data_IF_594061573342
#
_entry.id   IF_594061573342
#
_cell.length_a   1.000
_cell.length_b   1.000
_cell.length_c   1.000
_cell.angle_alpha   90.00
_cell.angle_beta   90.00
_cell.angle_gamma   90.00
#
_symmetry.space_group_name_H-M   'P 1'
#
loop_
_entity.id
_entity.type
_entity.pdbx_description
1 polymer ?
#
# COMPACT_ATOMS: atom_id res chain seq x y z
N UNK A 1 -4.04 -5.75 -7.89
CA UNK A 1 -2.55 -6.33 -7.86
C UNK A 1 -2.46 -6.52 -10.07
N UNK A 2 -3.09 -7.78 -10.15
CA UNK A 2 -3.32 -8.85 -11.17
C UNK A 2 -3.80 -7.67 -12.51
N UNK A 3 -4.72 -6.89 -12.52
CA UNK A 3 -5.27 -5.85 -13.80
C UNK A 3 -4.04 -5.20 -13.77
N UNK A 4 -3.60 -4.55 -12.90
CA UNK A 4 -2.12 -3.36 -12.89
C UNK A 4 -1.12 -3.60 -13.80
N UNK A 5 -0.90 -5.30 -13.29
CA UNK A 5 0.21 -5.84 -13.73
C UNK A 5 -0.04 -5.65 -15.03
N UNK A 6 -1.30 -6.44 -15.50
CA UNK A 6 -1.55 -6.75 -17.27
C UNK A 6 -1.20 -5.20 -17.84
N UNK A 7 -2.26 -4.17 -17.44
CA UNK A 7 -2.08 -2.71 -17.77
C UNK A 7 -0.93 -2.43 -18.28
N UNK A 8 0.31 -2.45 -17.17
CA UNK A 8 1.58 -2.12 -17.74
C UNK A 8 2.14 -3.51 -18.99
N UNK A 9 1.96 -4.36 -18.59
CA UNK A 9 2.63 -5.49 -19.39
C UNK A 9 2.42 -4.83 -20.90
N UNK A 10 0.88 -4.53 -20.88
CA UNK A 10 0.63 -4.24 -21.88
C UNK A 10 1.41 -3.29 -22.68
N UNK A 11 1.21 -2.22 -22.03
CA UNK A 11 2.07 -0.88 -22.58
C UNK A 11 3.74 -1.48 -23.08
N UNK A 12 3.78 -2.18 -22.74
CA UNK A 12 5.49 -2.44 -23.38
C UNK A 12 5.22 -2.92 -24.54
N UNK A 13 4.23 -3.89 -25.15
CA UNK A 13 4.00 -3.66 -26.73
C UNK A 13 4.59 -5.27 -27.25
N UNK A 14 5.11 -5.94 -26.16
CA UNK A 14 6.27 -7.48 -26.56
C UNK A 14 5.41 -8.45 -27.20
N UNK A 15 3.98 -8.59 -26.79
CA UNK A 15 3.52 -9.74 -27.56
C UNK A 15 2.37 -9.19 -28.14
N UNK A 16 2.08 -9.76 -28.87
CA UNK A 16 0.15 -9.41 -29.76
C UNK A 16 -1.21 -10.00 -28.84
N UNK A 17 -1.45 -9.35 -28.64
CA UNK A 17 -2.88 -9.17 -27.80
C UNK A 17 -3.44 -10.91 -27.83
N UNK A 18 -3.53 -11.68 -29.11
CA UNK A 18 -3.54 -12.50 -29.15
C UNK A 18 -3.31 -13.65 -28.15
N UNK A 19 -1.71 -13.35 -27.51
CA UNK A 19 -0.89 -14.44 -26.85
C UNK A 19 -1.58 -14.12 -25.45
N UNK A 20 -2.04 -13.17 -25.06
CA UNK A 20 -2.42 -12.57 -23.48
C UNK A 20 -3.49 -12.96 -23.39
N UNK A 21 -3.35 -13.65 -21.96
CA UNK A 21 -4.86 -13.99 -21.09
C UNK A 21 -5.28 -13.79 -20.18
N UNK A 22 -6.54 -13.14 -19.54
CA UNK A 22 -6.84 -12.48 -18.44
C UNK A 22 -7.71 -13.90 -17.96
N UNK A 23 -7.22 -14.50 -17.09
CA UNK A 23 -8.42 -15.72 -16.51
C UNK A 23 -8.38 -15.13 -14.98
N UNK A 24 -10.29 -15.33 -14.94
CA UNK A 24 -10.71 -14.50 -14.17
C UNK A 24 -11.99 -15.17 -13.58
N UNK A 25 -12.61 -15.73 -12.65
CA UNK A 25 -13.73 -16.77 -11.88
C UNK A 25 -14.60 -15.29 -12.50
N UNK A 26 -14.91 -14.12 -12.49
CA UNK A 26 -15.98 -13.07 -12.27
C UNK A 26 -14.97 -12.68 -13.73
N UNK A 27 -15.40 -12.24 -14.71
CA UNK A 27 -15.21 -11.55 -15.73
C UNK A 27 -15.80 -9.78 -15.29
N UNK A 28 -16.83 -10.02 -14.43
CA UNK A 28 -17.06 -8.52 -14.38
C UNK A 28 -16.29 -7.71 -13.41
N UNK A 29 -15.33 -8.49 -12.58
CA UNK A 29 -14.38 -7.67 -11.75
C UNK A 29 -13.41 -7.31 -12.24
N UNK A 30 -12.83 -7.69 -14.01
CA UNK A 30 -11.80 -7.29 -14.46
C UNK A 30 -12.24 -5.68 -14.58
N UNK A 31 -11.16 -4.94 -14.72
CA UNK A 31 -11.66 -3.29 -15.19
C UNK A 31 -11.75 -3.54 -17.18
N UNK A 32 -12.80 -1.93 -16.97
CA UNK A 32 -13.07 -2.27 -18.47
C UNK A 32 -12.39 -2.73 -19.60
N UNK A 33 -11.29 -1.34 -19.49
CA UNK A 33 -10.09 -1.65 -20.66
C UNK A 33 -9.45 -3.02 -20.85
N UNK A 34 -9.54 -3.68 -19.87
CA UNK A 34 -9.13 -5.39 -19.82
C UNK A 34 -10.03 -6.74 -20.03
N UNK A 35 -10.91 -6.01 -20.34
CA UNK A 35 -12.20 -7.12 -20.70
C UNK A 35 -11.71 -8.14 -21.93
N UNK A 36 -11.11 -6.89 -22.99
CA UNK A 36 -10.72 -7.90 -24.24
C UNK A 36 -9.86 -8.32 -24.24
N UNK A 37 -8.71 -8.97 -22.83
CA UNK A 37 -8.38 -9.81 -22.89
C UNK A 37 -8.54 -10.89 -21.79
N UNK A 38 -10.05 -11.11 -21.37
CA UNK A 38 -10.93 -12.28 -20.90
C UNK A 38 -10.84 -13.37 -22.08
N UNK A 39 -11.43 -14.43 -21.14
CA UNK A 39 -11.68 -15.98 -22.10
C UNK A 39 -13.12 -15.27 -22.50
N UNK A 40 -13.82 -14.80 -21.54
CA UNK A 40 -15.57 -14.53 -21.41
C UNK A 40 -16.00 -13.46 -22.89
N UNK A 41 -14.94 -12.77 -23.08
CA UNK A 41 -14.89 -11.45 -23.97
C UNK A 41 -14.69 -12.09 -25.26
N UNK A 42 -13.69 -12.99 -25.02
CA UNK A 42 -12.85 -13.64 -26.49
C UNK A 42 -13.97 -15.37 -26.80
N UNK A 43 -14.77 -15.89 -26.11
CA UNK A 43 -16.03 -16.47 -26.33
C UNK A 43 -17.22 -16.09 -26.86
N UNK A 44 -17.32 -14.55 -26.77
CA UNK A 44 -18.73 -14.03 -26.51
C UNK A 44 -19.45 -14.98 -25.24
N UNK A 45 -19.34 -15.48 -24.33
CA UNK A 45 -19.77 -16.10 -22.85
C UNK A 45 -18.82 -16.81 -22.10
N UNK A 46 -19.43 -16.99 -20.77
CA UNK A 46 -18.53 -17.64 -19.54
C UNK A 46 -19.18 -19.33 -20.33
N UNK A 47 -17.67 -19.82 -19.96
CA UNK A 47 -17.40 -21.15 -19.88
C UNK A 47 -17.74 -22.03 -18.92
N UNK A 48 -18.46 -21.10 -18.08
CA UNK A 48 -18.34 -21.84 -16.61
C UNK A 48 -20.49 -21.94 -16.60
N UNK A 49 -20.94 -21.19 -17.79
CA UNK A 49 -22.55 -21.12 -17.88
C UNK A 49 -22.57 -21.78 -19.52
N UNK A 50 -21.95 -21.89 -20.11
CA UNK A 50 -22.28 -22.85 -21.23
C UNK A 50 -20.86 -23.69 -21.76
N UNK A 51 -21.08 -25.07 -21.18
CA UNK A 51 -20.21 -26.42 -21.46
C UNK A 51 -19.45 -26.49 -22.57
N UNK A 52 -19.68 -25.80 -24.17
CA UNK A 52 -19.69 -26.24 -25.38
C UNK A 52 -18.82 -25.45 -25.74
N UNK A 53 -17.95 -23.84 -24.64
CA UNK A 53 -17.07 -23.45 -24.85
C UNK A 53 -15.97 -23.62 -24.09
N UNK A 54 -16.10 -24.60 -23.35
CA UNK A 54 -14.62 -25.45 -22.11
C UNK A 54 -13.54 -25.64 -23.05
N UNK A 55 -13.46 -26.03 -24.06
CA UNK A 55 -13.01 -26.96 -24.98
C UNK A 55 -12.24 -25.72 -26.23
N UNK A 56 -12.71 -24.48 -26.78
CA UNK A 56 -12.33 -23.32 -27.11
C UNK A 56 -11.50 -22.37 -26.02
N UNK A 57 -12.11 -22.22 -25.09
CA UNK A 57 -11.25 -21.86 -23.89
C UNK A 57 -10.17 -22.70 -23.23
N UNK A 58 -9.85 -23.76 -23.42
CA UNK A 58 -8.63 -24.89 -23.42
C UNK A 58 -7.71 -24.09 -24.17
N UNK A 59 -8.14 -24.73 -25.92
CA UNK A 59 -7.60 -23.98 -26.52
C UNK A 59 -6.73 -22.62 -26.47
N UNK A 60 -7.46 -21.79 -26.48
CA UNK A 60 -7.03 -20.55 -26.41
C UNK A 60 -5.94 -20.16 -25.40
N UNK A 61 -6.03 -20.80 -24.21
CA UNK A 61 -5.43 -20.73 -22.63
C UNK A 61 -4.13 -21.99 -23.41
N UNK A 62 -3.99 -23.01 -23.70
CA UNK A 62 -2.74 -23.37 -24.34
C UNK A 62 -2.00 -22.71 -26.07
N UNK A 63 -2.67 -21.95 -26.58
CA UNK A 63 -2.31 -21.12 -27.64
C UNK A 63 -1.84 -19.66 -27.18
N UNK A 64 -1.65 -19.57 -26.01
CA UNK A 64 -1.57 -17.97 -25.08
C UNK A 64 0.06 -18.43 -24.89
N UNK A 65 0.64 -17.27 -24.64
CA UNK A 65 2.24 -17.29 -23.77
C UNK A 65 1.98 -16.71 -22.68
N UNK A 66 1.04 -16.13 -22.58
CA UNK A 66 1.05 -15.39 -21.00
C UNK A 66 -0.11 -15.40 -20.17
N UNK A 67 -0.55 -15.82 -19.33
CA UNK A 67 -1.81 -15.83 -18.25
C UNK A 67 -2.02 -15.01 -17.39
N UNK A 68 -2.72 -14.36 -16.82
CA UNK A 68 -2.70 -12.91 -16.11
C UNK A 68 -4.11 -13.73 -15.07
N UNK A 69 -4.12 -14.12 -13.92
CA UNK A 69 -4.84 -14.57 -12.50
C UNK A 69 -4.30 -14.55 -11.47
N UNK A 70 -5.34 -14.12 -10.46
CA UNK A 70 -5.60 -14.44 -9.29
C UNK A 70 -4.90 -15.61 -8.45
N UNK A 71 -3.91 -16.28 -7.58
CA UNK A 71 -3.49 -17.13 -6.82
C UNK A 71 -4.53 -18.13 -6.78
N UNK A 72 -5.21 -18.09 -6.26
CA UNK A 72 -7.08 -18.81 -6.39
C UNK A 72 -7.48 -19.30 -7.34
N UNK A 73 -7.53 -18.31 -9.03
CA UNK A 73 -8.07 -18.68 -9.86
C UNK A 73 -7.20 -19.63 -10.73
N UNK A 74 -5.47 -19.79 -10.83
CA UNK A 74 -5.05 -20.31 -10.92
C UNK A 74 -5.23 -22.07 -11.35
N UNK A 75 -5.83 -22.35 -9.48
CA UNK A 75 -6.55 -23.40 -9.55
C UNK A 75 -8.15 -23.37 -9.74
N UNK A 76 -9.08 -22.61 -10.60
CA UNK A 76 -10.62 -22.79 -10.85
C UNK A 76 -10.27 -22.66 -12.31
N UNK A 77 -11.68 -23.04 -12.71
CA UNK A 77 -11.94 -23.32 -14.28
C UNK A 77 -11.28 -24.13 -15.18
N UNK A 78 -11.54 -23.11 -16.33
CA UNK A 78 -10.38 -23.20 -17.56
C UNK A 78 -8.96 -23.44 -17.16
N UNK A 79 -8.30 -23.24 -16.01
CA UNK A 79 -6.88 -23.14 -15.60
C UNK A 79 -6.63 -24.45 -14.66
N UNK A 80 -7.86 -25.36 -14.10
CA UNK A 80 -7.44 -26.28 -13.18
C UNK A 80 -6.33 -27.43 -13.65
N UNK A 81 -6.50 -27.72 -14.94
CA UNK A 81 -5.90 -29.28 -15.55
C UNK A 81 -4.34 -28.39 -16.60
N UNK A 82 -4.35 -27.03 -16.42
CA UNK A 82 -3.43 -26.41 -17.45
C UNK A 82 -2.14 -26.51 -16.55
N UNK A 83 -0.66 -26.38 -16.84
CA UNK A 83 0.49 -26.44 -16.08
C UNK A 83 1.30 -25.25 -16.20
N UNK A 84 1.94 -24.64 -15.53
CA UNK A 84 3.29 -23.71 -15.97
C UNK A 84 4.41 -23.73 -15.76
N UNK A 85 5.30 -24.03 -16.46
CA UNK A 85 6.60 -24.11 -16.11
C UNK A 85 6.98 -23.01 -15.31
N UNK A 86 6.82 -21.59 -15.67
CA UNK A 86 7.04 -20.29 -14.67
C UNK A 86 6.09 -19.76 -14.54
N UNK A 87 6.44 -19.37 -12.94
CA UNK A 87 5.01 -18.72 -12.26
C UNK A 87 5.53 -17.59 -11.37
N UNK A 88 4.88 -16.34 -11.48
CA UNK A 88 5.39 -14.68 -11.18
C UNK A 88 4.10 -14.77 -10.46
N UNK A 89 4.62 -14.48 -9.40
CA UNK A 89 4.06 -14.36 -8.30
C UNK A 89 3.82 -12.67 -7.69
N UNK A 90 3.34 -11.71 -7.76
CA UNK A 90 3.11 -10.22 -7.38
C UNK A 90 2.41 -10.16 -5.61
N UNK A 91 2.80 -9.64 -4.99
CA UNK A 91 2.28 -9.20 -3.73
C UNK A 91 2.41 -10.23 -2.80
N UNK A 92 3.69 -10.92 -3.20
CA UNK A 92 3.41 -12.30 -2.66
C UNK A 92 3.71 -12.56 -1.06
N UNK A 93 3.68 -11.14 -0.51
CA UNK A 93 3.46 -11.11 1.08
C UNK A 93 2.72 -10.78 1.54
N UNK A 94 1.64 -10.56 0.81
CA UNK A 94 0.19 -10.33 1.02
C UNK A 94 -0.82 -11.57 1.02
N UNK A 95 -0.71 -12.83 0.79
CA UNK A 95 -1.25 -13.84 0.20
C UNK A 95 -0.16 -14.90 1.17
N UNK A 96 -1.42 -15.66 2.03
CA UNK A 96 -0.71 -16.83 2.79
C UNK A 96 0.40 -18.05 2.02
N UNK A 97 1.04 -18.58 2.83
CA UNK A 97 1.38 -19.78 2.18
C UNK A 97 0.68 -20.48 1.36
N UNK A 98 -0.40 -21.40 1.80
CA UNK A 98 -1.41 -21.98 1.28
C UNK A 98 -2.07 -21.74 -0.27
N UNK A 99 -1.72 -20.13 -0.34
CA UNK A 99 -2.61 -19.45 -1.13
C UNK A 99 -1.65 -19.42 -2.28
N UNK A 100 0.11 -19.13 -2.12
CA UNK A 100 1.12 -18.87 -2.98
C UNK A 100 1.39 -20.27 -3.93
N UNK A 101 0.55 -21.43 -2.85
CA UNK A 101 0.96 -22.34 -3.67
C UNK A 101 0.20 -23.05 -4.41
N UNK A 102 -0.90 -22.48 -5.01
CA UNK A 102 -2.05 -22.81 -5.84
C UNK A 102 -1.34 -22.73 -7.01
N UNK A 103 -0.90 -21.57 -7.67
CA UNK A 103 -0.02 -21.23 -9.25
C UNK A 103 1.58 -22.45 -8.94
N UNK A 104 1.87 -22.87 -7.57
CA UNK A 104 2.96 -23.04 -8.17
C UNK A 104 2.95 -24.85 -7.71
N UNK A 105 1.47 -25.76 -7.76
CA UNK A 105 2.12 -26.86 -7.51
C UNK A 105 1.27 -27.56 -9.29
N UNK A 106 1.08 -26.21 -10.24
CA UNK A 106 0.74 -26.34 -11.74
C UNK A 106 1.57 -27.06 -12.56
N UNK A 107 2.86 -27.59 -12.34
CA UNK A 107 3.83 -27.95 -12.67
C UNK A 107 4.80 -26.92 -12.97
N UNK A 108 5.09 -26.35 -12.24
CA UNK A 108 6.26 -25.10 -11.51
C UNK A 108 7.58 -25.23 -11.54
N UNK A 109 8.31 -24.96 -12.57
CA UNK A 109 10.19 -25.29 -12.21
C UNK A 109 11.07 -23.85 -12.49
N UNK A 110 9.48 -23.18 -12.34
CA UNK A 110 11.17 -21.78 -11.69
C UNK A 110 9.87 -21.24 -11.11
N UNK A 111 9.70 -20.17 -10.11
CA UNK A 111 9.28 -19.30 -9.59
C UNK A 111 9.78 -17.94 -9.38
N UNK A 112 9.34 -16.83 -9.64
CA UNK A 112 9.68 -15.50 -8.70
C UNK A 112 8.55 -14.80 -8.39
N UNK A 113 8.94 -14.50 -6.47
CA UNK A 113 7.91 -14.17 -5.73
C UNK A 113 8.39 -12.67 -5.55
N UNK A 114 7.54 -11.59 -5.77
CA UNK A 114 7.46 -10.09 -5.56
C UNK A 114 6.74 -9.59 -4.98
N UNK A 115 7.61 -9.25 -3.53
CA UNK A 115 6.49 -8.52 -2.42
C UNK A 115 7.38 -7.85 -1.37
N UNK A 116 6.82 -7.35 -0.35
CA UNK A 116 7.91 -6.40 0.55
C UNK A 116 7.40 -7.06 1.74
N UNK A 117 8.21 -8.20 2.47
CA UNK A 117 8.16 -8.97 3.69
C UNK A 117 8.33 -8.18 4.84
N UNK A 118 8.42 -6.61 4.71
CA UNK A 118 8.40 -5.72 5.73
C UNK A 118 7.54 -4.44 6.00
N UNK A 119 6.66 -5.05 4.60
CA UNK A 119 5.05 -4.41 4.76
C UNK A 119 3.75 -5.27 5.47
N UNK A 120 2.47 -5.12 4.98
CA UNK A 120 1.29 -5.84 6.02
C UNK A 120 1.47 -7.06 5.19
N UNK A 121 1.92 -8.48 6.33
CA UNK A 121 1.12 -9.55 6.06
C UNK A 121 -0.35 -9.90 5.59
N UNK A 122 -0.66 -11.17 5.10
CA UNK A 122 -2.25 -11.60 4.61
C UNK A 122 -3.18 -11.21 5.83
N UNK A 123 -4.38 -10.79 5.98
CA UNK A 123 -5.03 -10.70 7.27
C UNK A 123 -5.35 -12.48 7.45
N UNK A 124 -5.41 -13.03 8.57
CA UNK A 124 -6.22 -14.01 8.68
C UNK A 124 -6.62 -14.07 10.12
N UNK A 125 -7.57 -15.20 10.62
CA UNK A 125 -8.32 -14.61 12.07
C UNK A 125 -7.01 -14.64 13.22
N UNK A 126 -7.07 -14.63 14.20
CA UNK A 126 -6.68 -14.10 15.58
C UNK A 126 -5.68 -15.65 15.85
N UNK A 127 -6.53 -16.97 15.71
CA UNK A 127 -6.18 -18.16 16.17
C UNK A 127 -4.85 -18.47 14.99
N UNK A 128 -5.20 -18.10 13.04
CA UNK A 128 -4.22 -18.03 12.35
C UNK A 128 -2.95 -17.64 12.75
N UNK A 129 -2.54 -16.30 13.72
CA UNK A 129 -1.67 -15.70 13.56
C UNK A 129 -0.58 -16.56 14.94
N UNK A 130 -1.23 -17.28 15.76
CA UNK A 130 -0.45 -17.88 16.69
C UNK A 130 -0.16 -19.22 16.27
N UNK A 131 -0.46 -19.82 14.84
CA UNK A 131 -0.09 -20.73 14.31
C UNK A 131 0.72 -19.96 12.96
N UNK A 132 1.18 -18.85 12.80
CA UNK A 132 2.27 -18.55 11.90
C UNK A 132 1.32 -18.38 10.72
N UNK A 133 0.21 -18.74 10.38
CA UNK A 133 -0.60 -18.89 9.45
C UNK A 133 -0.44 -17.48 8.06
N UNK A 134 -0.25 -16.34 8.46
CA UNK A 134 -0.58 -14.96 8.65
C UNK A 134 1.09 -14.99 7.44
N UNK A 135 2.10 -15.69 8.02
CA UNK A 135 3.56 -15.51 7.29
C UNK A 135 3.54 -16.09 5.88
N UNK A 136 3.66 -15.74 4.96
CA UNK A 136 3.99 -15.91 3.35
C UNK A 136 5.15 -16.42 3.51
N UNK A 137 5.23 -17.19 2.21
CA UNK A 137 5.48 -18.10 1.47
C UNK A 137 7.02 -17.38 1.02
N UNK A 138 6.79 -15.90 0.66
CA UNK A 138 7.88 -15.10 0.25
C UNK A 138 8.64 -15.03 1.71
N UNK A 139 8.24 -14.41 2.87
CA UNK A 139 8.69 -14.44 3.89
C UNK A 139 9.53 -15.43 4.73
N UNK A 140 8.93 -16.08 4.50
CA UNK A 140 9.59 -18.01 5.47
C UNK A 140 10.91 -17.78 3.94
N UNK A 141 10.59 -17.86 2.83
CA UNK A 141 12.11 -18.30 2.08
C UNK A 141 13.06 -16.95 1.80
N UNK A 142 12.65 -15.98 2.39
CA UNK A 142 13.44 -14.72 2.34
C UNK A 142 14.17 -14.53 3.40
N UNK A 143 13.70 -14.57 4.60
CA UNK A 143 13.86 -14.54 6.16
C UNK A 143 14.52 -16.04 6.53
N UNK A 144 14.06 -17.02 5.96
CA UNK A 144 14.49 -18.39 6.57
C UNK A 144 16.61 -18.78 6.19
N UNK A 145 16.80 -19.72 6.17
CA UNK A 145 18.10 -20.31 5.85
C UNK A 145 18.32 -20.15 4.42
N UNK A 146 19.36 -20.22 4.00
CA UNK A 146 19.86 -20.36 2.62
C UNK A 146 19.68 -21.82 1.94
N UNK A 147 19.43 -21.78 1.39
CA UNK A 147 18.75 -22.81 -0.29
C UNK A 147 19.35 -22.97 -1.70
N UNK A 148 19.64 -24.40 -1.38
CA UNK A 148 20.42 -24.15 -3.28
C UNK A 148 18.82 -23.84 -4.16
N UNK A 149 19.27 -23.15 -5.52
CA UNK A 149 18.17 -22.68 -6.08
C UNK A 149 17.49 -21.88 -5.36
N UNK A 150 17.49 -21.07 -4.12
CA UNK A 150 16.65 -19.54 -4.01
C UNK A 150 17.88 -18.55 -4.04
N UNK A 151 17.35 -17.86 -5.01
CA UNK A 151 18.01 -16.39 -4.62
C UNK A 151 17.49 -15.07 -4.06
N UNK A 152 18.04 -14.48 -3.38
CA UNK A 152 17.05 -13.33 -3.07
C UNK A 152 17.69 -12.13 -3.44
N UNK A 153 17.23 -11.08 -3.77
CA UNK A 153 17.29 -9.66 -3.96
C UNK A 153 16.31 -8.49 -3.86
N UNK A 154 17.10 -7.59 -3.06
CA UNK A 154 16.09 -6.29 -2.62
C UNK A 154 16.27 -5.51 -3.99
N UNK A 155 14.84 -4.96 -4.10
CA UNK A 155 15.39 -3.62 -5.48
C UNK A 155 15.44 -2.19 -4.12
N UNK A 156 16.50 -1.75 -4.37
CA UNK A 156 17.12 -0.84 -3.31
C UNK A 156 16.97 0.20 -3.64
N UNK A 157 16.69 1.11 -4.95
CA UNK A 157 16.29 2.28 -5.46
C UNK A 157 14.82 2.07 -5.29
N UNK A 158 14.03 3.31 -4.43
CA UNK A 158 12.69 3.59 -4.39
C UNK A 158 12.64 5.48 -5.23
N UNK A 159 11.37 5.11 -6.09
CA UNK A 159 11.09 6.39 -7.14
C UNK A 159 9.80 7.39 -6.56
N UNK A 160 9.31 7.01 -5.31
CA UNK A 160 8.30 7.70 -5.05
C UNK A 160 8.31 8.79 -4.17
N UNK A 161 9.08 8.89 -2.92
CA UNK A 161 9.72 9.87 -2.34
C UNK A 161 10.66 10.71 -2.07
N UNK A 162 11.22 11.77 -1.81
CA UNK A 162 12.17 12.47 -1.36
C UNK A 162 13.13 11.68 -0.38
N UNK A 163 14.59 12.02 -0.36
CA UNK A 163 15.37 10.88 0.69
C UNK A 163 15.08 11.42 2.30
N UNK A 164 14.66 12.85 2.67
CA UNK A 164 13.74 13.14 3.93
C UNK A 164 12.46 11.87 4.61
N UNK A 165 11.95 11.76 3.62
CA UNK A 165 10.76 10.33 3.88
C UNK A 165 11.25 9.40 4.08
N UNK A 166 12.55 9.39 3.09
CA UNK A 166 13.10 7.96 3.43
C UNK A 166 14.05 7.58 4.24
N UNK A 167 14.36 8.39 4.93
CA UNK A 167 15.36 8.09 5.92
C UNK A 167 14.98 7.00 7.23
N UNK A 168 14.01 7.49 7.78
CA UNK A 168 13.41 6.51 8.97
C UNK A 168 13.10 5.12 8.31
N UNK A 169 12.01 5.27 7.12
CA UNK A 169 11.93 3.79 6.70
C UNK A 169 13.10 2.68 6.27
N UNK A 170 14.23 3.33 5.42
CA UNK A 170 15.34 3.13 5.16
C UNK A 170 16.31 2.32 6.31
N UNK A 171 16.06 3.31 7.42
CA UNK A 171 16.86 2.67 8.21
C UNK A 171 16.39 1.69 9.23
N UNK A 172 15.02 1.99 9.83
CA UNK A 172 14.10 0.90 10.77
C UNK A 172 13.46 -0.68 9.89
N UNK A 173 13.60 -0.48 8.47
CA UNK A 173 12.89 -1.69 7.78
C UNK A 173 13.53 -2.29 6.50
N UNK A 174 14.45 -1.43 6.34
CA UNK A 174 15.17 -1.79 5.08
C UNK A 174 16.61 -1.48 5.45
N UNK A 175 17.47 -1.79 6.30
CA UNK A 175 18.83 -1.43 6.94
C UNK A 175 19.74 -0.47 6.14
N UNK A 176 19.12 0.89 5.96
CA UNK A 176 19.86 2.14 5.50
C UNK A 176 20.01 1.65 4.33
N UNK A 177 19.80 0.68 3.24
CA UNK A 177 19.72 0.20 2.09
C UNK A 177 18.93 0.59 1.05
N UNK A 178 17.56 1.32 1.45
CA UNK A 178 17.10 1.97 0.54
C UNK A 178 17.06 3.28 0.33
N UNK A 179 17.65 3.77 -1.17
CA UNK A 179 17.99 4.77 -1.53
C UNK A 179 16.92 5.39 -2.25
N UNK A 180 16.78 6.67 -2.55
CA UNK A 180 15.85 7.63 -3.76
C UNK A 180 16.32 7.92 -4.56
N UNK A 181 15.52 7.37 -5.92
CA UNK A 181 16.09 7.89 -7.54
C UNK A 181 14.96 9.26 -7.66
N UNK A 182 14.37 9.83 -6.66
CA UNK A 182 13.77 10.78 -7.08
C UNK A 182 14.73 12.03 -7.12
N UNK A 183 14.12 13.23 -8.58
CA UNK A 183 15.29 14.70 -8.12
C UNK A 183 13.91 15.54 -7.27
N UNK A 184 14.79 16.39 -7.04
CA UNK A 184 14.11 17.78 -6.35
C UNK A 184 12.74 18.12 -7.27
N UNK A 185 11.96 18.92 -6.43
CA UNK A 185 10.62 19.11 -7.52
C UNK A 185 10.19 20.72 -6.87
N UNK A 186 10.94 21.68 -7.80
CA UNK A 186 10.38 23.11 -7.65
C UNK A 186 8.63 23.35 -7.73
N UNK A 187 8.42 22.86 -8.32
CA UNK A 187 6.61 23.02 -8.15
C UNK A 187 5.96 22.40 -7.44
N UNK A 188 6.08 21.33 -6.67
CA UNK A 188 5.62 21.07 -5.54
C UNK A 188 5.97 21.50 -4.00
N UNK A 189 7.93 22.16 -3.90
CA UNK A 189 8.03 22.65 -3.35
C UNK A 189 6.78 24.08 -3.08
N UNK A 190 7.05 25.12 -3.95
CA UNK A 190 5.72 25.87 -3.88
C UNK A 190 4.26 25.81 -3.97
N UNK A 191 4.30 24.97 -4.21
CA UNK A 191 2.66 24.54 -3.83
C UNK A 191 2.50 24.39 -2.46
N UNK A 192 3.65 23.55 -1.56
CA UNK A 192 3.56 23.09 0.05
C UNK A 192 3.56 24.70 0.75
N UNK A 193 4.71 26.06 0.09
CA UNK A 193 4.95 27.23 0.62
C UNK A 193 2.94 27.79 0.23
N UNK A 194 2.62 27.42 -0.58
CA UNK A 194 0.94 28.54 -0.42
C UNK A 194 0.19 27.24 0.21
N UNK A 195 -0.01 26.34 0.37
CA UNK A 195 -0.96 25.90 1.69
C UNK A 195 -1.24 26.98 3.33
N UNK A 196 -2.24 26.62 2.97
CA UNK A 196 -2.65 27.08 4.65
C UNK A 196 -1.83 27.03 6.03
N UNK A 197 -1.49 25.38 6.16
CA UNK A 197 -0.18 24.72 6.65
C UNK A 197 1.19 25.71 6.67
N UNK A 198 1.45 26.04 7.41
CA UNK A 198 2.45 26.83 7.68
C UNK A 198 3.73 25.57 7.89
N UNK A 199 4.30 25.21 6.51
CA UNK A 199 4.93 24.22 6.69
C UNK A 199 6.37 25.06 7.09
N UNK A 200 7.49 24.08 7.66
CA UNK A 200 8.81 24.59 8.70
C UNK A 200 9.46 24.73 7.13
N UNK A 201 10.62 25.75 7.42
CA UNK A 201 11.83 25.90 6.06
C UNK A 201 13.23 25.15 7.46
N UNK A 202 14.17 24.56 6.43
CA UNK A 202 15.41 24.13 6.67
C UNK A 202 15.95 25.83 6.62
N UNK A 203 17.54 25.16 7.43
CA UNK A 203 18.42 26.70 7.00
C UNK A 203 19.05 26.64 5.87
N UNK A 204 18.88 26.37 4.63
CA UNK A 204 18.81 26.26 3.19
C UNK A 204 17.85 27.30 2.68
N UNK A 205 16.54 27.04 3.69
CA UNK A 205 15.55 27.53 3.09
C UNK A 205 14.31 26.61 2.16
N UNK A 206 14.89 25.78 2.08
CA UNK A 206 13.99 24.33 1.72
C UNK A 206 13.03 24.15 2.67
N UNK A 207 11.62 23.32 1.85
CA UNK A 207 10.74 23.26 2.64
C UNK A 207 11.34 21.63 3.21
N UNK A 208 10.77 21.63 4.95
CA UNK A 208 10.72 20.46 5.67
C UNK A 208 9.56 20.00 5.10
N UNK A 209 9.74 18.57 4.26
CA UNK A 209 8.25 17.94 4.21
C UNK A 209 7.99 17.07 4.99
N UNK A 210 8.45 16.68 6.47
CA UNK A 210 8.12 15.59 7.23
C UNK A 210 8.06 15.88 8.61
N UNK A 211 6.63 16.39 9.18
CA UNK A 211 5.99 17.43 10.03
C UNK A 211 5.84 16.56 11.20
N UNK A 212 5.63 16.68 12.20
CA UNK A 212 5.04 16.41 13.40
C UNK A 212 4.31 17.29 14.56
N UNK A 213 2.90 17.03 14.34
CA UNK A 213 2.21 18.10 15.11
C UNK A 213 1.27 17.83 16.04
N UNK A 214 1.90 18.42 17.25
CA UNK A 214 1.45 17.75 19.07
C UNK A 214 -0.35 17.93 19.00
N UNK A 215 -0.52 17.35 19.56
CA UNK A 215 -2.04 17.19 19.91
C UNK A 215 -2.41 16.44 20.70
N UNK A 216 -2.51 17.32 22.17
CA UNK A 216 -2.96 16.60 23.78
C UNK A 216 -4.34 16.54 24.09
N UNK A 217 -5.04 16.47 23.06
CA UNK A 217 -6.49 16.00 22.83
C UNK A 217 -6.71 14.62 23.40
N UNK A 218 -7.72 14.18 24.37
CA UNK A 218 -7.71 13.27 24.76
C UNK A 218 -8.56 12.25 23.72
N UNK A 219 -7.89 10.85 23.62
CA UNK A 219 -8.91 9.98 23.06
C UNK A 219 -10.72 9.97 23.39
N UNK A 220 -11.38 9.31 22.46
CA UNK A 220 -12.31 9.04 22.82
C UNK A 220 -12.63 7.56 23.90
N UNK A 221 -12.99 7.43 24.93
CA UNK A 221 -13.01 6.28 26.06
C UNK A 221 -14.29 5.44 25.85
N UNK A 222 -15.01 5.13 24.62
CA UNK A 222 -16.65 4.67 24.41
C UNK A 222 -16.68 3.94 23.84
N UNK A 223 -15.83 2.62 22.87
CA UNK A 223 -16.01 1.70 22.11
C UNK A 223 -14.76 0.84 22.00
N UNK A 224 -15.24 -0.37 20.94
CA UNK A 224 -14.18 -1.51 20.38
C UNK A 224 -13.18 -0.70 19.56
N UNK A 225 -13.53 0.64 19.06
CA UNK A 225 -12.27 1.48 18.07
C UNK A 225 -12.53 2.57 18.94
N UNK A 226 -11.15 3.64 18.66
CA UNK A 226 -10.63 4.88 19.19
C UNK A 226 -10.85 5.89 17.89
N UNK A 227 -11.30 7.12 18.59
CA UNK A 227 -11.33 8.64 18.14
C UNK A 227 -10.57 9.65 18.73
N UNK A 228 -10.55 10.70 17.87
CA UNK A 228 -9.88 11.94 18.26
C UNK A 228 -10.59 12.96 18.01
N UNK A 229 -11.47 13.65 18.61
CA UNK A 229 -12.10 15.18 17.91
C UNK A 229 -10.75 16.16 17.70
N UNK A 230 -9.92 16.15 18.59
CA UNK A 230 -9.48 17.59 18.67
C UNK A 230 -8.18 17.26 17.36
N UNK A 231 -7.98 16.39 17.29
CA UNK A 231 -6.84 15.79 16.14
C UNK A 231 -7.90 15.78 14.62
N UNK A 232 -9.05 15.50 14.78
CA UNK A 232 -9.49 15.89 13.57
C UNK A 232 -9.75 16.84 13.34
N UNK A 233 -10.22 18.03 14.68
CA UNK A 233 -9.91 19.30 14.20
C UNK A 233 -8.89 20.21 13.81
N UNK A 234 -7.65 19.20 14.21
CA UNK A 234 -6.41 20.37 13.70
C UNK A 234 -6.13 19.56 12.20
N UNK A 235 -6.41 18.26 11.47
CA UNK A 235 -6.76 18.12 10.42
C UNK A 235 -7.63 18.90 9.63
N UNK A 236 -8.88 18.75 10.06
CA UNK A 236 -9.42 19.90 9.26
C UNK A 236 -8.64 21.61 8.47
N UNK A 237 -8.07 21.85 9.85
CA UNK A 237 -7.33 23.26 9.64
C UNK A 237 -6.44 22.77 8.49
N UNK A 238 -5.25 21.72 8.93
CA UNK A 238 -4.05 21.25 7.93
C UNK A 238 -5.07 21.11 6.17
N UNK A 239 -6.24 20.71 6.22
CA UNK A 239 -6.75 20.35 5.29
C UNK A 239 -7.46 21.32 4.46
N UNK A 240 -7.52 22.00 5.17
CA UNK A 240 -7.63 23.39 4.03
C UNK A 240 -7.19 24.03 3.09
N UNK A 241 -7.33 23.58 1.58
CA UNK A 241 -6.30 24.10 0.51
C UNK A 241 -6.57 25.29 0.72
N UNK A 242 -5.73 26.51 0.17
CA UNK A 242 -5.85 27.80 -0.07
C UNK A 242 -7.08 27.80 -1.28
N UNK A 243 -7.73 28.44 -1.05
CA UNK A 243 -9.09 28.93 -1.60
C UNK A 243 -8.70 29.96 -2.94
N UNK A 244 -7.25 30.45 -2.60
CA UNK A 244 -7.04 32.05 -3.66
C UNK A 244 -5.77 31.39 -4.62
N UNK A 245 -5.47 29.89 -4.65
CA UNK A 245 -4.55 29.47 -5.43
C UNK A 245 -5.07 29.98 -7.04
N UNK A 246 -3.78 30.67 -7.66
CA UNK A 246 -4.24 31.62 -9.25
C UNK A 246 -4.29 30.04 -10.13
N UNK A 247 -4.57 29.66 -11.38
CA UNK A 247 -4.11 28.57 -12.40
C UNK A 247 -3.08 28.11 -12.32
N UNK A 248 -1.95 28.31 -11.79
CA UNK A 248 -0.36 28.13 -12.45
C UNK A 248 0.08 26.93 -10.83
N UNK A 249 -0.50 27.01 -10.00
CA UNK A 249 -0.54 26.08 -8.99
C UNK A 249 -1.02 24.53 -9.29
N UNK A 250 0.65 23.71 -9.55
CA UNK A 250 -0.09 21.77 -9.39
C UNK A 250 -1.06 21.98 -8.22
N UNK A 251 -2.20 20.94 -8.17
CA UNK A 251 -2.57 20.69 -7.19
C UNK A 251 -2.37 19.43 -6.40
N UNK A 252 -2.19 18.85 -5.33
CA UNK A 252 -1.38 17.96 -4.63
C UNK A 252 -3.22 17.31 -3.90
N UNK A 253 -3.03 15.66 -4.03
CA UNK A 253 -3.80 15.30 -3.34
C UNK A 253 -3.61 14.95 -2.04
N UNK A 254 -4.22 15.67 -0.93
CA UNK A 254 -4.41 15.08 0.60
C UNK A 254 -5.20 13.67 0.81
N UNK A 255 -4.59 13.09 1.50
CA UNK A 255 -5.17 12.01 2.11
C UNK A 255 -4.79 11.68 3.57
N UNK A 256 -5.62 11.45 4.27
CA UNK A 256 -5.94 11.13 5.60
C UNK A 256 -5.48 10.01 5.88
N UNK A 257 -4.67 8.95 6.79
CA UNK A 257 -4.44 7.77 7.39
C UNK A 257 -5.00 8.00 8.59
N UNK A 258 -5.80 6.70 8.99
CA UNK A 258 -5.33 6.65 10.61
C UNK A 258 -5.44 4.56 10.35
N UNK A 259 -5.20 4.26 11.99
CA UNK A 259 -5.40 2.96 12.16
C UNK A 259 -6.79 2.62 12.38
N UNK A 260 -7.75 3.94 13.13
CA UNK A 260 -8.75 3.49 13.40
C UNK A 260 -10.01 3.81 12.50
N UNK A 261 -10.76 2.34 12.96
CA UNK A 261 -12.16 3.33 11.95
C UNK A 261 -13.21 3.78 11.85
N UNK A 262 -12.79 4.04 13.30
CA UNK A 262 -14.02 5.27 13.84
C UNK A 262 -13.67 6.36 13.73
N UNK A 263 -12.27 6.56 13.56
CA UNK A 263 -12.00 8.25 13.09
C UNK A 263 -12.05 7.99 12.21
N UNK A 264 -11.74 7.15 11.40
CA UNK A 264 -11.98 7.40 9.90
C UNK A 264 -13.63 7.84 9.35
N UNK A 265 -14.66 7.28 10.51
CA UNK A 265 -16.24 7.93 10.24
C UNK A 265 -16.01 9.59 10.73
N UNK A 266 -15.38 9.86 11.86
CA UNK A 266 -15.56 11.13 12.33
C UNK A 266 -14.56 12.42 11.09
N UNK A 267 -13.86 12.01 10.86
CA UNK A 267 -12.92 12.85 9.56
C UNK A 267 -13.61 12.42 8.51
N UNK A 268 -14.40 12.10 7.94
CA UNK A 268 -15.13 11.62 6.89
C UNK A 268 -16.48 12.82 7.11
N UNK A 269 -17.06 13.14 8.48
CA UNK A 269 -18.28 14.02 8.55
C UNK A 269 -17.51 15.04 8.92
N UNK A 270 -16.40 15.94 9.04
CA UNK A 270 -15.82 16.70 9.42
C UNK A 270 -15.19 17.51 8.21
N UNK A 271 -14.30 16.48 7.52
CA UNK A 271 -13.53 16.74 6.12
C UNK A 271 -14.49 17.12 4.90
N UNK A 272 -13.84 17.91 3.83
CA UNK A 272 -14.67 17.90 2.16
C UNK A 272 -14.87 16.54 1.94
N UNK A 273 -15.30 16.03 0.59
CA UNK A 273 -15.10 14.66 -0.14
C UNK A 273 -13.90 14.77 -0.86
N UNK A 274 -13.21 15.82 -1.31
CA UNK A 274 -11.97 15.82 -1.69
C UNK A 274 -10.57 15.28 -1.26
N UNK A 275 -11.03 15.09 0.27
CA UNK A 275 -9.72 14.65 1.12
C UNK A 275 -10.13 13.17 1.25
N UNK A 276 -8.81 12.50 0.60
CA UNK A 276 -9.45 10.74 0.60
C UNK A 276 -9.56 10.17 2.45
N UNK A 277 -10.07 9.68 2.79
CA UNK A 277 -9.56 9.59 4.17
C UNK A 277 -9.92 7.76 4.29
N UNK A 278 -8.49 6.94 4.55
CA UNK A 278 -8.65 5.82 5.12
C UNK A 278 -8.02 5.38 5.99
N UNK A 279 -8.06 4.24 6.41
CA UNK A 279 -7.21 3.52 7.31
C UNK A 279 -5.97 3.13 6.41
N UNK A 280 -4.73 2.85 7.54
CA UNK A 280 -3.68 2.29 6.49
C UNK A 280 -4.09 0.91 5.61
N UNK A 281 -4.46 -0.12 6.81
CA UNK A 281 -4.19 -1.49 5.91
C UNK A 281 -5.54 -1.33 4.51
N UNK A 282 -6.38 -0.31 4.54
CA UNK A 282 -7.42 -0.34 3.08
C UNK A 282 -6.39 0.58 2.32
N UNK A 283 -5.30 1.35 2.74
CA UNK A 283 -4.47 1.69 1.82
C UNK A 283 -3.58 1.72 0.93
N UNK A 284 -3.12 0.20 1.31
CA UNK A 284 -2.10 -0.44 1.27
C UNK A 284 -2.19 -0.88 -1.02
N UNK A 285 -1.21 -0.77 -1.10
CA UNK A 285 -0.64 -0.15 -2.46
C UNK A 285 -1.05 1.00 -3.59
N UNK A 286 -1.81 1.81 -2.31
CA UNK A 286 -1.70 3.20 -2.81
C UNK A 286 -1.10 4.28 -2.34
N UNK A 287 -0.74 5.41 -3.11
CA UNK A 287 0.19 6.23 -2.07
C UNK A 287 -0.52 8.15 -2.53
N UNK A 288 -0.39 8.81 -2.12
CA UNK A 288 -1.08 10.20 -2.64
C UNK A 288 0.54 11.08 -2.19
N UNK A 289 0.20 12.32 -2.72
CA UNK A 289 0.94 13.59 -2.72
C UNK A 289 1.16 13.65 -0.90
N UNK A 290 -0.09 14.31 -0.44
CA UNK A 290 0.20 14.65 1.13
C UNK A 290 -0.18 13.32 2.17
N UNK A 291 0.39 13.00 2.78
CA UNK A 291 -0.32 12.34 4.02
C UNK A 291 -0.25 13.00 5.40
N UNK A 292 -1.63 12.99 5.66
CA UNK A 292 -1.76 13.72 7.17
C UNK A 292 -1.78 12.59 7.94
N UNK A 293 -1.12 11.73 9.12
CA UNK A 293 -1.30 10.50 9.73
C UNK A 293 -2.03 10.85 10.76
N UNK A 294 -3.15 10.51 11.52
CA UNK A 294 -3.60 11.05 12.56
C UNK A 294 -3.45 9.51 13.18
N UNK A 295 -2.83 9.85 14.57
CA UNK A 295 -2.46 8.57 15.71
C UNK A 295 -3.54 8.42 16.33
N UNK A 296 -4.36 8.93 16.62
CA UNK A 296 -5.96 9.04 17.60
C UNK A 296 -5.05 9.19 18.94
N UNK A 297 -4.36 8.35 19.66
CA UNK A 297 -3.76 7.78 20.64
C UNK A 297 -3.52 8.99 21.86
N UNK A 298 -4.34 9.25 22.97
CA UNK A 298 -3.65 10.23 23.95
C UNK A 298 -4.43 9.85 24.99
N UNK A 299 -3.22 8.99 25.79
CA UNK A 299 -4.20 8.26 26.96
C UNK A 299 -3.38 8.33 28.73
N UNK A 300 -4.16 8.53 29.23
CA UNK A 300 -2.86 8.48 30.39
C UNK A 300 -2.02 7.23 30.97
N UNK A 301 -2.95 6.00 30.35
CA UNK A 301 -1.73 4.84 30.29
C UNK A 301 -0.41 4.68 29.28
N UNK A 302 -0.49 5.47 28.37
CA UNK A 302 0.43 6.04 27.46
C UNK A 302 0.46 4.73 26.62
N UNK A 303 -0.40 3.86 26.25
CA UNK A 303 -0.56 2.84 25.09
C UNK A 303 -0.79 3.23 23.78
N UNK A 304 -0.49 2.61 22.92
CA UNK A 304 -0.44 2.84 21.75
C UNK A 304 -0.89 1.82 20.83
N UNK A 305 -1.34 0.90 21.67
CA UNK A 305 -2.26 -0.19 20.75
C UNK A 305 -2.22 -0.54 19.33
N UNK A 306 -2.89 -0.36 18.35
CA UNK A 306 -2.90 -0.64 17.39
C UNK A 306 -1.67 -0.06 16.21
N UNK A 307 -1.39 0.83 17.14
CA UNK A 307 0.12 1.77 16.53
C UNK A 307 1.09 0.68 17.11
N UNK A 308 1.57 0.08 17.48
CA UNK A 308 2.77 -0.97 17.55
C UNK A 308 3.38 -1.93 16.45
N UNK A 309 2.24 -2.05 15.80
CA UNK A 309 2.56 -2.87 14.57
C UNK A 309 3.61 -2.26 13.62
N UNK A 310 4.56 -2.84 13.82
CA UNK A 310 6.12 -1.80 13.12
C UNK A 310 5.95 -1.95 11.46
N UNK A 311 4.50 -2.92 10.71
CA UNK A 311 4.50 -3.30 9.82
C UNK A 311 3.75 -1.94 8.97
N UNK A 312 2.65 -1.89 10.04
CA UNK A 312 1.48 -1.08 9.85
C UNK A 312 2.81 0.71 9.67
N UNK A 313 3.52 1.12 10.53
CA UNK A 313 3.94 2.21 10.78
C UNK A 313 4.92 1.98 9.19
N UNK A 314 5.38 1.26 8.90
CA UNK A 314 6.01 1.04 7.61
C UNK A 314 5.25 1.27 6.26
N UNK A 315 3.43 0.86 6.32
CA UNK A 315 3.27 1.27 5.66
C UNK A 315 2.96 3.02 5.54
N UNK A 316 2.39 3.40 6.23
CA UNK A 316 2.08 4.46 6.72
C UNK A 316 3.06 5.28 6.09
N UNK A 317 4.02 5.11 6.62
CA UNK A 317 5.28 6.03 6.61
C UNK A 317 5.81 6.44 4.92
N UNK A 318 5.64 4.99 4.16
CA UNK A 318 5.91 5.08 2.84
C UNK A 318 4.47 5.29 1.87
N UNK A 319 3.71 5.95 2.05
CA UNK A 319 2.18 6.05 1.61
C UNK A 319 2.63 7.29 0.84
N UNK A 320 3.48 8.62 1.35
CA UNK A 320 3.53 9.70 0.94
C UNK A 320 4.64 9.98 -0.58
N UNK A 321 4.23 10.94 -1.69
CA UNK A 321 5.09 11.30 -2.20
C UNK A 321 5.44 12.51 -2.23
N UNK A 322 5.04 13.34 -1.70
CA UNK A 322 5.51 14.67 -1.31
C UNK A 322 5.95 15.08 -0.20
N UNK A 323 5.08 15.03 1.45
CA UNK A 323 5.01 15.56 2.47
C UNK A 323 4.16 14.87 3.15
N UNK A 324 4.73 14.65 4.25
CA UNK A 324 4.01 13.67 5.67
C UNK A 324 4.04 14.58 6.87
N UNK A 325 2.46 14.87 6.91
CA UNK A 325 2.36 15.17 8.38
C UNK A 325 1.89 14.46 9.30
N UNK A 326 2.05 14.02 10.89
CA UNK A 326 1.77 13.52 11.80
C UNK A 326 1.01 13.86 12.78
N UNK A 327 0.07 13.37 12.95
CA UNK A 327 -0.82 14.16 14.18
C UNK A 327 -1.14 13.64 15.74
N UNK A 328 -0.36 13.71 16.41
CA UNK A 328 -0.47 13.20 17.73
C UNK A 328 -0.15 13.82 18.91
N UNK A 329 -0.10 13.00 19.88
CA UNK A 329 0.48 13.33 21.49
C UNK A 329 1.84 12.46 21.26
N UNK A 330 2.94 13.36 21.37
CA UNK A 330 4.69 13.06 21.83
C UNK A 330 4.36 11.68 22.91
N UNK A 331 4.06 12.41 24.25
CA UNK A 331 4.57 11.49 25.32
C UNK A 331 3.97 10.09 25.06
N UNK A 332 2.38 10.22 24.69
CA UNK A 332 2.24 8.42 24.27
C UNK A 332 2.62 8.16 23.56
N UNK A 333 3.12 8.29 22.34
CA UNK A 333 3.79 7.40 21.22
C UNK A 333 4.94 7.47 22.01
N UNK A 334 5.96 7.97 22.13
CA UNK A 334 7.76 7.69 22.60
C UNK A 334 7.55 6.72 24.46
N UNK A 335 6.80 7.24 24.96
CA UNK A 335 6.93 5.90 26.27
C UNK A 335 7.32 4.84 26.06
N UNK A 336 6.54 3.96 25.56
CA UNK A 336 6.52 2.14 25.29
C UNK A 336 6.56 2.03 24.00
N UNK A 337 7.06 2.86 23.35
CA UNK A 337 7.91 1.91 21.92
C UNK A 337 8.84 3.15 21.30
N UNK A 338 10.55 2.15 21.64
CA UNK A 338 11.40 2.81 20.90
C UNK A 338 11.38 3.21 19.14
N UNK A 339 10.59 2.09 18.51
CA UNK A 339 10.06 2.81 16.93
C UNK A 339 9.24 3.97 16.85
N UNK A 340 8.33 3.99 17.60
CA UNK A 340 7.49 5.63 17.54
C UNK A 340 8.41 7.10 17.97
N UNK A 341 9.48 6.44 19.24
CA UNK A 341 10.34 7.23 19.60
C UNK A 341 11.16 7.90 18.35
N UNK A 342 10.99 6.92 17.49
CA UNK A 342 12.79 7.17 16.55
C UNK A 342 11.83 7.99 15.38
N UNK A 343 10.50 7.11 14.92
CA UNK A 343 9.79 7.72 14.17
C UNK A 343 9.14 9.16 14.30
N UNK A 344 9.43 9.27 15.64
CA UNK A 344 8.54 11.20 15.70
C UNK A 344 10.17 11.88 15.91
N UNK A 345 10.80 11.15 16.39
CA UNK A 345 12.05 11.85 16.28
C UNK A 345 13.05 12.47 14.98
N UNK A 346 12.34 11.63 13.76
CA UNK A 346 12.96 11.91 12.38
C UNK A 346 11.86 13.01 11.62
N UNK A 347 10.95 13.92 12.11
CA UNK A 347 10.10 14.54 11.86
C UNK A 347 10.40 15.89 13.01
N UNK A 348 10.25 17.04 12.20
CA UNK A 348 9.85 18.39 12.57
C UNK A 348 8.75 18.86 13.79
N UNK A 349 9.04 19.29 14.64
CA UNK A 349 8.01 19.43 15.78
C UNK A 349 7.50 21.35 15.02
N UNK A 350 6.19 20.97 14.63
CA UNK A 350 5.12 22.32 14.67
C UNK A 350 3.62 22.54 15.59
N UNK A 351 4.19 23.63 16.25
CA UNK A 351 3.07 24.05 16.98
C UNK A 351 1.95 24.94 16.07
N UNK A 352 0.39 23.72 15.74
CA UNK A 352 -0.43 25.38 14.92
C UNK A 352 -1.18 25.71 16.26
N UNK A 353 -0.67 27.17 16.52
CA UNK A 353 -2.07 27.72 17.00
C UNK A 353 -2.82 28.34 16.54
#
# INVERSE_FOLDING_TARGET
AVDNVLERFIATNILPASQIIRAATDANKVGKALQGYTIDARLGGSPTDNPRLIKQAEKRVQDAVIVFTTCTGAGLGVLRKVEFDYVLVDEASQITEAGALIPLVKGCKRAVLVGDHVQLRPTVKPLGKVFNFDVSLLERLYTGPEQAGLSRTMLDVQYRFPEELARFPSDHFYQGKLRTGTEFRPDVERTLRNMQFAWPSGRDGHIIANVFVECAAEEDYGRSSKANAGQAELIKYIGKGDTSATDELTSLEITVLTPYTRQVRELRQRLPSSIIVSTVDSFQGRESDIIVFSTVRCNANEDIGFLDDARRLNVAWTRAKCARIVVGHRATLEKNSELWRAAVADCVSVSVT
#
